data_IF_703595630753
#
_entry.id   IF_703595630753
#
_cell.length_a   1.000
_cell.length_b   1.000
_cell.length_c   1.000
_cell.angle_alpha   90.00
_cell.angle_beta   90.00
_cell.angle_gamma   90.00
#
_symmetry.space_group_name_H-M   'P 1'
#
loop_
_entity.id
_entity.type
_entity.pdbx_description
1 polymer ?
#
# COMPACT_ATOMS: atom_id res chain seq x y z
N UNK A 1 -76.37 -34.62 5.50
CA UNK A 1 -74.97 -35.13 6.30
C UNK A 1 -73.70 -35.20 5.91
N UNK A 2 -73.31 -33.98 5.44
CA UNK A 2 -72.08 -33.80 4.71
C UNK A 2 -71.00 -34.58 5.74
N UNK A 3 -69.86 -35.11 5.24
CA UNK A 3 -68.16 -35.39 5.50
C UNK A 3 -68.25 -36.63 5.70
N UNK A 4 -66.74 -37.05 5.50
CA UNK A 4 -65.39 -36.25 4.90
C UNK A 4 -64.59 -37.40 4.46
N UNK A 5 -63.65 -38.14 3.50
CA UNK A 5 -62.48 -38.85 3.33
C UNK A 5 -61.35 -37.97 3.46
N UNK A 6 -60.10 -38.77 4.40
CA UNK A 6 -59.36 -37.84 4.62
C UNK A 6 -58.22 -38.09 3.51
N UNK A 7 -57.71 -37.01 3.05
CA UNK A 7 -56.79 -36.64 2.28
C UNK A 7 -55.33 -37.69 2.83
N UNK A 8 -54.77 -37.83 1.82
CA UNK A 8 -53.36 -38.20 1.95
C UNK A 8 -52.57 -37.71 1.28
N UNK A 9 -51.56 -36.67 2.01
CA UNK A 9 -50.42 -35.87 2.11
C UNK A 9 -49.48 -36.62 1.47
N UNK A 10 -48.81 -37.25 0.54
CA UNK A 10 -47.35 -37.44 0.30
C UNK A 10 -46.82 -36.24 0.22
N UNK A 11 -45.27 -36.39 1.66
CA UNK A 11 -44.45 -35.91 1.37
C UNK A 11 -43.24 -36.33 0.31
N UNK A 12 -43.01 -35.21 -0.41
CA UNK A 12 -41.82 -35.72 -1.19
C UNK A 12 -40.70 -35.23 -0.53
N UNK A 13 -39.06 -35.89 -0.69
CA UNK A 13 -37.88 -35.51 -0.09
C UNK A 13 -37.44 -34.20 -0.70
N UNK A 14 -37.67 -33.06 -0.43
CA UNK A 14 -36.07 -32.17 -0.54
C UNK A 14 -34.84 -32.64 -1.30
N UNK A 15 -34.70 -33.03 -2.20
CA UNK A 15 -33.21 -33.30 -2.84
C UNK A 15 -32.20 -31.80 -2.67
N UNK A 16 -31.44 -32.15 -1.71
CA UNK A 16 -30.15 -30.88 -1.57
C UNK A 16 -29.19 -30.73 -2.31
N UNK A 17 -29.62 -29.89 -3.44
CA UNK A 17 -28.61 -29.14 -4.49
C UNK A 17 -27.47 -28.82 -3.68
N UNK A 18 -26.59 -29.34 -3.88
CA UNK A 18 -25.12 -29.30 -3.45
C UNK A 18 -24.63 -28.48 -4.61
N UNK A 19 -24.17 -26.69 -4.52
CA UNK A 19 -23.86 -26.20 -5.24
C UNK A 19 -21.96 -26.86 -5.68
N UNK A 20 -21.35 -26.83 -7.03
CA UNK A 20 -20.01 -26.80 -6.55
C UNK A 20 -19.87 -25.86 -6.04
N UNK A 21 -18.53 -26.33 -5.65
CA UNK A 21 -17.40 -25.17 -5.06
C UNK A 21 -16.73 -24.77 -6.26
N UNK A 22 -16.76 -23.30 -6.83
CA UNK A 22 -15.90 -22.76 -7.45
C UNK A 22 -14.22 -22.79 -7.11
N UNK A 23 -14.01 -23.85 -8.17
CA UNK A 23 -12.46 -23.53 -7.97
C UNK A 23 -11.94 -22.25 -8.20
N UNK A 24 -11.99 -21.76 -6.57
CA UNK A 24 -11.02 -19.99 -6.64
C UNK A 24 -9.65 -20.58 -7.65
N UNK A 25 -9.78 -20.62 -8.55
CA UNK A 25 -8.37 -20.41 -9.69
C UNK A 25 -7.26 -19.59 -8.88
N UNK A 26 -6.40 -20.19 -8.28
CA UNK A 26 -5.17 -18.99 -7.17
C UNK A 26 -4.60 -17.87 -8.70
N UNK A 27 -5.06 -16.90 -8.73
CA UNK A 27 -4.95 -16.44 -9.13
C UNK A 27 -3.53 -15.75 -9.11
N UNK A 28 -2.94 -16.26 -10.22
CA UNK A 28 -1.44 -16.00 -10.21
C UNK A 28 -0.82 -14.24 -10.02
N UNK A 29 -0.75 -14.10 -8.72
CA UNK A 29 -0.52 -12.79 -8.49
C UNK A 29 0.28 -12.12 -9.84
N UNK A 30 -0.38 -11.03 -10.42
CA UNK A 30 -0.24 -10.02 -11.27
C UNK A 30 1.43 -9.63 -11.06
N UNK A 31 1.87 -9.87 -11.74
CA UNK A 31 3.81 -9.78 -11.22
C UNK A 31 4.12 -8.29 -11.95
N UNK A 32 3.01 -7.47 -12.84
CA UNK A 32 3.21 -6.38 -12.86
C UNK A 32 3.26 -4.62 -12.60
N UNK A 33 4.64 -4.78 -12.30
CA UNK A 33 4.57 -3.85 -11.35
C UNK A 33 5.04 -2.81 -11.73
N UNK A 34 5.39 -2.93 -13.46
CA UNK A 34 4.95 -1.14 -14.10
C UNK A 34 3.84 -0.95 -14.48
N UNK A 35 2.69 -1.50 -14.11
CA UNK A 35 1.31 -0.80 -14.05
C UNK A 35 1.54 0.35 -12.84
N UNK A 36 0.94 1.83 -13.68
CA UNK A 36 0.62 2.64 -12.61
C UNK A 36 -0.45 2.82 -11.94
N UNK A 37 -0.99 1.54 -11.95
CA UNK A 37 -2.11 1.38 -10.85
C UNK A 37 -1.70 -0.38 -10.01
N UNK A 38 -1.65 -0.29 -8.71
CA UNK A 38 -1.55 -1.54 -7.79
C UNK A 38 -2.11 -1.37 -6.54
N UNK A 39 -3.13 -2.54 -7.15
CA UNK A 39 -3.54 -2.87 -5.74
C UNK A 39 -4.11 -4.40 -4.88
N UNK A 40 -2.68 -4.65 -4.89
CA UNK A 40 -2.49 -5.94 -4.27
C UNK A 40 -3.05 -6.71 -2.87
N UNK A 41 -3.59 -5.33 -2.36
CA UNK A 41 -3.91 -5.72 -0.75
C UNK A 41 -5.70 -6.14 -1.25
N UNK A 42 -6.16 -5.38 -2.16
CA UNK A 42 -7.65 -5.50 -2.22
C UNK A 42 -7.92 -6.16 -3.66
N UNK A 43 -7.35 -6.77 -4.75
CA UNK A 43 -7.02 -7.48 -5.77
C UNK A 43 -8.29 -9.20 -5.68
N UNK A 44 -7.87 -9.85 -4.30
CA UNK A 44 -8.40 -10.99 -3.89
C UNK A 44 -7.14 -11.88 -4.20
N UNK A 45 -5.64 -11.30 -4.06
CA UNK A 45 -4.54 -12.52 -4.09
C UNK A 45 -4.16 -12.76 -2.68
N UNK A 46 -3.74 -14.07 -2.25
CA UNK A 46 -3.17 -14.19 -1.48
C UNK A 46 -2.10 -13.51 -0.59
N UNK A 47 -1.90 -13.46 0.85
CA UNK A 47 -1.01 -12.50 1.37
C UNK A 47 0.26 -12.75 0.95
N UNK A 48 1.28 -11.55 0.64
CA UNK A 48 2.50 -11.42 0.70
C UNK A 48 3.44 -11.54 1.71
N UNK A 49 4.42 -12.21 2.08
CA UNK A 49 5.37 -11.95 3.03
C UNK A 49 5.58 -10.45 3.18
N UNK A 50 5.94 -9.52 2.31
CA UNK A 50 5.54 -7.88 2.21
C UNK A 50 4.74 -7.15 1.42
N UNK A 51 3.15 -6.18 2.60
CA UNK A 51 2.86 -5.58 1.74
C UNK A 51 3.46 -4.35 1.86
N UNK A 52 3.39 -3.22 0.54
CA UNK A 52 4.21 -2.03 0.40
C UNK A 52 2.89 -0.99 0.57
N UNK A 53 2.51 -0.43 1.23
CA UNK A 53 1.32 0.91 0.75
C UNK A 53 2.27 2.09 0.43
N UNK A 54 2.02 2.49 -0.81
CA UNK A 54 2.80 3.79 -1.68
C UNK A 54 1.84 5.00 -1.95
N UNK A 55 2.34 6.25 -1.42
CA UNK A 55 1.42 7.16 -1.97
C UNK A 55 2.75 7.63 -3.15
N UNK A 56 2.13 8.47 -4.32
CA UNK A 56 2.59 8.98 -5.34
C UNK A 56 2.87 10.60 -5.28
N UNK A 57 3.76 10.79 -6.03
CA UNK A 57 4.01 12.53 -6.41
C UNK A 57 2.73 13.32 -6.81
N UNK A 58 2.74 14.49 -6.55
CA UNK A 58 1.93 15.34 -6.98
C UNK A 58 1.99 15.22 -8.37
N UNK A 59 1.18 15.42 -9.13
CA UNK A 59 0.53 15.18 -10.40
C UNK A 59 0.47 13.93 -11.14
N UNK A 60 1.55 13.24 -10.22
CA UNK A 60 1.47 11.45 -10.75
C UNK A 60 0.45 11.02 -11.63
N UNK A 61 0.90 10.37 -12.11
CA UNK A 61 -0.73 8.94 -12.81
C UNK A 61 -1.22 8.63 -12.26
N UNK A 62 -2.25 8.02 -12.69
CA UNK A 62 -2.58 5.94 -11.52
C UNK A 62 -3.14 6.17 -9.82
N UNK A 63 -2.15 5.16 -9.74
CA UNK A 63 -2.06 5.33 -8.07
C UNK A 63 -0.22 5.49 -7.69
N UNK A 64 0.10 4.73 -8.06
CA UNK A 64 1.59 4.71 -8.39
C UNK A 64 2.48 5.83 -8.65
N UNK A 65 1.94 6.80 -9.79
CA UNK A 65 3.15 7.19 -10.96
C UNK A 65 3.59 5.89 -11.67
N UNK A 66 4.79 6.46 -12.48
CA UNK A 66 5.47 5.79 -13.31
C UNK A 66 7.15 5.66 -13.06
N UNK A 67 7.45 6.35 -12.33
CA UNK A 67 8.56 6.23 -11.72
C UNK A 67 9.34 6.27 -10.88
N UNK A 68 9.45 6.83 -9.75
CA UNK A 68 10.16 5.99 -8.37
C UNK A 68 9.45 5.14 -7.84
N UNK A 69 8.39 4.95 -7.95
CA UNK A 69 7.41 4.17 -6.96
C UNK A 69 7.66 2.69 -8.13
N UNK A 70 7.47 2.63 -9.26
CA UNK A 70 7.60 1.46 -10.28
C UNK A 70 9.02 0.93 -10.13
N UNK A 71 10.19 1.69 -10.12
CA UNK A 71 11.51 1.61 -9.58
C UNK A 71 11.82 0.73 -8.51
N UNK A 72 11.45 1.49 -7.08
CA UNK A 72 11.37 1.30 -5.78
C UNK A 72 11.20 -0.54 -5.66
N UNK A 73 9.91 -0.61 -6.06
CA UNK A 73 8.88 -1.44 -5.66
C UNK A 73 9.63 -2.68 -7.00
N UNK A 74 9.94 -2.79 -8.19
CA UNK A 74 10.99 -3.96 -8.63
C UNK A 74 12.16 -3.56 -8.16
N UNK A 75 13.16 -3.10 -7.67
CA UNK A 75 14.26 -3.23 -6.75
C UNK A 75 13.77 -3.84 -5.17
N UNK A 76 12.95 -4.01 -4.83
CA UNK A 76 12.11 -5.15 -3.91
C UNK A 76 11.65 -6.48 -4.27
N UNK A 77 11.17 -6.25 -5.29
CA UNK A 77 11.04 -7.79 -6.02
C UNK A 77 12.28 -8.40 -6.66
N UNK A 78 13.00 -7.64 -7.58
CA UNK A 78 14.15 -8.28 -7.72
C UNK A 78 15.17 -8.75 -6.60
N UNK A 79 14.88 -8.30 -5.27
CA UNK A 79 15.34 -9.11 -3.65
C UNK A 79 14.79 -9.98 -3.41
N UNK A 80 13.50 -10.36 -2.92
CA UNK A 80 12.52 -10.88 -2.59
C UNK A 80 11.70 -11.94 -3.42
N UNK A 81 11.92 -11.64 -4.76
CA UNK A 81 10.94 -12.33 -5.70
C UNK A 81 9.73 -12.01 -6.14
N UNK A 82 9.19 -11.24 -7.24
CA UNK A 82 7.97 -10.73 -7.19
C UNK A 82 6.19 -11.47 -6.65
N UNK A 83 6.53 -12.34 -6.83
CA UNK A 83 5.46 -13.23 -5.59
C UNK A 83 5.62 -12.65 -4.47
N UNK A 84 6.80 -12.34 -3.50
CA UNK A 84 6.67 -12.04 -2.09
C UNK A 84 6.37 -10.37 -2.04
N UNK A 85 6.12 -9.82 -3.03
CA UNK A 85 5.35 -8.06 -2.85
C UNK A 85 4.42 -8.33 -3.15
N UNK A 86 3.35 -7.79 -2.57
CA UNK A 86 2.14 -6.89 -2.73
C UNK A 86 2.28 -5.49 -2.41
N UNK A 87 2.06 -4.41 -3.79
CA UNK A 87 1.90 -3.17 -4.01
C UNK A 87 1.08 -3.12 -3.54
N UNK A 88 0.51 -1.98 -3.01
CA UNK A 88 -0.88 -1.26 -3.01
C UNK A 88 -1.01 0.36 -2.96
N UNK A 89 -1.15 0.67 -4.32
CA UNK A 89 -1.44 2.18 -4.11
C UNK A 89 -2.19 3.28 -3.66
N UNK A 90 -2.03 4.49 -2.55
CA UNK A 90 -3.12 5.17 -1.88
C UNK A 90 -4.03 5.75 -3.23
N UNK A 91 -5.63 5.89 -2.90
CA UNK A 91 -6.24 6.44 -3.93
C UNK A 91 -6.53 7.92 -3.27
N UNK A 92 -5.49 8.78 -4.31
CA UNK A 92 -5.93 10.21 -3.86
C UNK A 92 -5.53 11.67 -5.20
N UNK A 93 -6.40 12.61 -5.21
CA UNK A 93 -5.59 13.64 -6.09
C UNK A 93 -4.90 13.39 -6.65
N UNK A 94 -3.66 13.72 -5.83
CA UNK A 94 -2.03 14.14 -5.92
C UNK A 94 -2.44 15.93 -6.74
N UNK A 95 -3.20 16.27 -6.58
CA UNK A 95 -3.31 17.78 -6.80
C UNK A 95 -2.38 18.23 -6.29
N UNK A 96 -1.75 19.77 -6.70
CA UNK A 96 -1.10 21.03 -6.00
C UNK A 96 -1.88 21.55 -4.80
N UNK A 97 -3.14 21.56 -5.14
CA UNK A 97 -3.59 21.63 -3.63
C UNK A 97 -3.36 20.84 -2.28
N UNK A 98 -3.19 19.63 -2.30
CA UNK A 98 -2.91 18.95 -1.20
C UNK A 98 -1.44 19.03 -1.18
N UNK A 99 -0.55 19.05 -1.91
CA UNK A 99 0.56 19.26 -1.44
C UNK A 99 0.93 20.53 -0.71
N UNK A 100 0.30 21.55 -1.15
CA UNK A 100 0.11 22.97 -0.30
C UNK A 100 -0.45 22.83 1.28
N UNK A 101 -1.59 22.20 1.26
CA UNK A 101 -2.22 21.68 2.76
C UNK A 101 -1.66 20.99 3.41
N UNK A 102 -0.63 20.33 2.69
CA UNK A 102 0.96 19.46 3.23
C UNK A 102 -0.03 17.76 3.39
N UNK A 103 -0.03 17.57 2.45
CA UNK A 103 -0.89 16.34 1.48
C UNK A 103 -2.40 16.05 1.77
N UNK A 104 -2.60 15.02 0.75
CA UNK A 104 -4.37 15.18 1.09
C UNK A 104 -4.45 14.82 2.57
N UNK A 105 -5.46 15.25 3.03
CA UNK A 105 -6.09 14.47 4.08
C UNK A 105 -6.84 12.97 4.27
N UNK A 106 -7.56 12.82 2.78
CA UNK A 106 -8.42 12.40 2.31
C UNK A 106 -7.58 10.83 2.23
N UNK A 107 -6.56 11.32 1.35
CA UNK A 107 -5.28 10.18 0.67
C UNK A 107 -4.25 9.18 2.09
N UNK A 108 -4.13 10.30 3.15
CA UNK A 108 -3.92 10.11 4.39
C UNK A 108 -4.51 8.88 5.17
N UNK A 109 -5.60 9.55 5.21
CA UNK A 109 -6.86 8.55 5.88
C UNK A 109 -6.56 7.14 5.07
N UNK A 110 -7.00 7.00 4.02
CA UNK A 110 -6.70 6.05 3.22
C UNK A 110 -5.30 5.34 3.36
N UNK A 111 -4.54 5.63 3.63
CA UNK A 111 -3.09 4.69 3.87
C UNK A 111 -3.28 4.24 4.90
N UNK A 112 -3.98 5.37 6.46
CA UNK A 112 -3.61 4.51 7.17
C UNK A 112 -4.71 3.71 8.16
N UNK A 113 -6.33 3.66 6.58
CA UNK A 113 -6.91 2.24 6.84
C UNK A 113 -6.35 1.16 5.93
N UNK A 114 -5.54 1.46 4.70
CA UNK A 114 -5.18 0.36 4.51
C UNK A 114 -3.82 -0.51 5.22
N UNK A 115 -3.59 0.17 6.13
CA UNK A 115 -1.98 -0.29 6.89
C UNK A 115 -2.86 -1.11 7.74
N UNK A 116 -3.85 -0.57 8.34
CA UNK A 116 -4.90 -1.50 9.49
C UNK A 116 -5.41 -2.40 9.10
N UNK A 117 -5.87 -2.33 7.51
CA UNK A 117 -6.23 -3.74 7.02
C UNK A 117 -5.30 -4.81 6.44
N UNK A 118 -4.13 -4.25 6.06
CA UNK A 118 -3.20 -5.19 6.13
C UNK A 118 -2.86 -6.36 7.20
N UNK A 119 -2.56 -5.00 8.32
CA UNK A 119 -2.39 -5.75 9.59
C UNK A 119 -3.53 -6.51 10.03
N UNK A 120 -4.98 -6.64 9.78
CA UNK A 120 -5.94 -7.87 9.92
C UNK A 120 -5.51 -8.61 9.13
N UNK A 121 -5.95 -8.15 7.85
CA UNK A 121 -6.03 -9.49 6.52
C UNK A 121 -4.87 -10.30 6.87
N UNK A 122 -3.83 -9.55 6.69
CA UNK A 122 -2.64 -10.41 6.60
C UNK A 122 -1.50 -10.55 8.15
N UNK A 123 -1.76 -10.95 8.59
CA UNK A 123 -1.13 -11.04 10.24
C UNK A 123 0.70 -11.08 9.95
N UNK A 124 0.93 -12.21 8.92
CA UNK A 124 2.27 -12.19 8.71
C UNK A 124 2.75 -11.34 7.97
N UNK A 125 2.25 -10.39 7.41
CA UNK A 125 2.96 -9.54 6.47
C UNK A 125 3.84 -8.50 6.72
N UNK A 126 4.85 -7.93 6.26
CA UNK A 126 5.78 -6.94 7.02
C UNK A 126 5.11 -5.70 6.07
N UNK A 127 4.37 -4.97 6.99
CA UNK A 127 4.08 -3.76 6.22
C UNK A 127 5.01 -2.53 6.20
N UNK A 128 4.92 -1.73 5.14
CA UNK A 128 5.90 -0.27 4.33
C UNK A 128 4.65 0.27 4.08
N UNK A 129 4.88 0.99 4.65
CA UNK A 129 4.48 2.58 3.89
C UNK A 129 5.64 3.37 3.42
N UNK A 130 5.25 4.40 2.24
CA UNK A 130 6.03 4.66 1.62
C UNK A 130 5.15 5.63 0.92
N UNK A 131 6.24 6.67 0.15
CA UNK A 131 5.93 8.13 -0.62
C UNK A 131 6.69 9.25 -1.04
N UNK A 132 6.81 9.24 -2.12
CA UNK A 132 7.50 10.63 -3.32
C UNK A 132 6.70 11.99 -2.64
N UNK A 133 7.53 12.82 -2.42
CA UNK A 133 7.07 14.16 -2.40
C UNK A 133 5.93 14.50 -1.69
N UNK A 134 4.67 14.73 -2.36
CA UNK A 134 3.41 14.91 -1.73
C UNK A 134 2.99 13.51 -0.82
N UNK A 135 3.48 12.32 -1.46
CA UNK A 135 3.11 11.19 -1.01
C UNK A 135 3.87 10.94 0.46
N UNK A 136 4.95 11.75 0.54
CA UNK A 136 5.70 11.48 2.10
C UNK A 136 4.46 12.37 2.93
N UNK A 137 3.94 13.55 2.60
CA UNK A 137 3.63 14.07 3.67
C UNK A 137 2.60 13.24 3.72
N UNK A 138 1.73 12.62 3.13
CA UNK A 138 0.66 11.18 3.58
C UNK A 138 1.57 10.13 4.53
N UNK A 139 2.61 10.18 4.06
CA UNK A 139 3.32 9.30 5.17
C UNK A 139 3.06 9.61 6.67
N UNK A 140 3.54 10.86 6.87
CA UNK A 140 3.55 11.91 7.95
C UNK A 140 1.81 12.05 8.76
N UNK A 141 0.74 11.88 7.78
CA UNK A 141 -0.31 12.22 8.56
C UNK A 141 -0.54 10.78 8.23
N UNK A 142 -0.43 9.98 7.75
CA UNK A 142 -1.02 8.45 8.02
C UNK A 142 -0.61 8.40 9.32
N UNK A 143 0.78 8.16 9.52
CA UNK A 143 1.89 7.77 10.67
C UNK A 143 1.16 8.67 11.89
N UNK A 144 0.41 9.52 12.11
CA UNK A 144 -0.41 9.97 13.12
C UNK A 144 -1.53 9.44 13.24
N UNK A 145 -2.05 8.72 12.48
CA UNK A 145 -3.43 7.92 12.46
C UNK A 145 -3.99 6.52 12.60
N UNK A 146 -2.70 6.12 13.04
CA UNK A 146 -2.67 4.48 12.91
C UNK A 146 -3.01 4.36 14.32
N UNK A 147 -3.52 2.92 14.64
CA UNK A 147 -3.73 2.76 15.81
C UNK A 147 -2.19 2.57 16.18
N UNK A 148 -1.87 2.39 18.02
CA UNK A 148 -1.10 2.23 18.57
C UNK A 148 -0.57 0.74 18.07
N UNK A 149 -1.25 -0.40 18.04
CA UNK A 149 -0.85 -1.37 17.82
C UNK A 149 -0.78 -1.65 16.05
N UNK A 150 -1.06 -1.23 15.29
CA UNK A 150 -1.05 -0.68 13.57
C UNK A 150 0.97 -0.42 13.53
N UNK A 151 0.85 0.80 14.53
CA UNK A 151 2.12 1.49 14.64
C UNK A 151 3.20 0.67 15.05
N UNK A 152 3.17 -0.43 15.74
CA UNK A 152 3.79 -1.54 15.87
C UNK A 152 4.13 -2.53 14.72
N UNK A 153 3.54 -3.01 14.31
CA UNK A 153 3.20 -3.91 12.86
C UNK A 153 3.98 -3.06 12.10
N UNK A 154 4.44 -1.47 11.69
CA UNK A 154 4.99 -1.39 10.34
C UNK A 154 6.28 -1.70 10.80
N UNK A 155 6.77 -2.33 9.72
CA UNK A 155 8.09 -2.97 9.41
C UNK A 155 9.24 -1.79 9.29
N UNK A 156 8.53 -1.58 8.06
CA UNK A 156 9.76 0.13 7.37
C UNK A 156 8.87 1.47 7.10
N UNK A 157 9.63 2.54 7.22
CA UNK A 157 8.79 3.52 6.56
C UNK A 157 10.12 4.08 5.76
N UNK A 158 9.34 4.44 4.11
CA UNK A 158 10.51 4.85 3.35
C UNK A 158 10.20 5.48 2.80
N UNK A 159 10.60 7.27 2.30
CA UNK A 159 10.28 8.31 2.16
C UNK A 159 11.30 8.93 1.37
N UNK A 160 10.76 9.04 -0.26
CA UNK A 160 11.30 10.02 -1.47
C UNK A 160 11.09 11.89 -1.67
N UNK A 161 12.24 12.71 -1.58
CA UNK A 161 11.58 13.57 -1.83
C UNK A 161 10.71 14.46 -0.61
N UNK A 162 10.98 14.29 1.24
CA UNK A 162 9.81 14.61 1.79
C UNK A 162 10.16 15.64 2.25
N UNK A 163 9.20 16.54 2.02
CA UNK A 163 8.87 17.83 1.96
C UNK A 163 8.85 18.56 4.04
N UNK A 164 8.76 17.15 4.56
CA UNK A 164 9.18 17.99 6.12
C UNK A 164 10.51 17.13 6.86
N UNK A 165 11.38 16.72 5.70
CA UNK A 165 12.75 16.30 5.87
C UNK A 165 13.39 18.00 6.96
N UNK A 166 14.09 17.51 7.88
CA UNK A 166 14.81 16.04 8.70
C UNK A 166 13.38 15.75 9.96
N UNK A 167 12.49 16.16 9.72
CA UNK A 167 11.19 16.01 10.69
C UNK A 167 11.25 14.45 10.90
N UNK A 168 10.72 13.67 12.19
CA UNK A 168 10.29 12.51 12.53
C UNK A 168 9.16 11.61 11.93
N UNK A 169 8.81 10.63 11.57
CA UNK A 169 7.50 10.19 11.21
C UNK A 169 6.89 9.64 12.43
N UNK A 170 5.95 10.00 13.13
CA UNK A 170 5.14 10.75 14.12
C UNK A 170 4.77 9.31 14.52
N UNK A 171 5.26 8.45 15.58
CA UNK A 171 4.51 7.00 16.20
C UNK A 171 5.35 5.82 15.71
N UNK A 172 6.53 6.28 14.62
CA UNK A 172 7.51 5.31 14.11
C UNK A 172 8.85 5.72 14.33
N UNK A 173 9.69 4.35 15.10
CA UNK A 173 10.81 4.85 15.95
C UNK A 173 11.91 5.34 14.55
N UNK A 174 13.52 6.17 14.60
CA UNK A 174 13.75 6.52 13.24
C UNK A 174 15.00 5.07 13.32
N UNK A 175 15.02 4.03 13.39
CA UNK A 175 15.66 3.00 13.29
C UNK A 175 15.09 2.19 11.66
N UNK A 176 13.38 2.35 11.83
CA UNK A 176 12.58 2.26 10.97
C UNK A 176 11.94 2.67 9.74
N UNK A 177 12.86 4.23 9.50
CA UNK A 177 12.87 5.02 8.73
C UNK A 177 13.55 5.52 7.59
N UNK A 178 13.71 5.25 6.74
CA UNK A 178 14.86 5.62 5.69
C UNK A 178 14.25 6.69 4.96
N UNK A 179 14.95 8.09 4.98
CA UNK A 179 14.57 9.39 4.44
C UNK A 179 15.88 9.79 3.34
N UNK A 180 14.99 9.76 1.88
CA UNK A 180 16.00 10.01 0.60
C UNK A 180 15.71 10.89 0.27
N UNK A 181 16.18 12.19 0.28
CA UNK A 181 16.55 13.47 -0.06
C UNK A 181 17.95 13.70 -0.32
N UNK A 182 17.50 14.14 -1.99
CA UNK A 182 18.87 14.38 -2.39
C UNK A 182 19.36 16.18 -2.07
N UNK A 183 20.60 16.07 -2.59
CA UNK A 183 21.30 17.18 -2.42
C UNK A 183 21.10 18.14 -3.47
N UNK A 184 20.56 19.89 -2.85
CA UNK A 184 19.77 20.46 -4.09
C UNK A 184 18.06 20.03 -4.42
N UNK A 185 17.34 19.36 -3.81
CA UNK A 185 16.13 19.05 -3.50
C UNK A 185 15.52 19.83 -3.11
N UNK A 186 14.91 21.31 -3.89
CA UNK A 186 14.39 22.25 -3.22
C UNK A 186 12.88 21.97 -2.54
N UNK A 187 12.55 20.29 -2.74
CA UNK A 187 10.99 19.76 -2.15
C UNK A 187 11.67 19.44 -0.49
N UNK A 188 12.85 18.73 -0.39
CA UNK A 188 13.30 18.39 0.78
C UNK A 188 13.72 19.71 1.77
N UNK A 189 13.70 21.04 0.92
CA UNK A 189 14.43 21.93 1.85
C UNK A 189 13.21 23.14 1.96
N UNK A 190 11.31 22.22 1.53
CA UNK A 190 10.79 23.00 2.32
C UNK A 190 9.82 24.29 1.24
N UNK A 191 10.42 23.89 -0.13
CA UNK A 191 10.50 24.53 -1.36
C UNK A 191 9.14 23.75 -1.84
N UNK A 192 9.08 24.60 -3.22
CA UNK A 192 8.40 23.86 -4.40
C UNK A 192 8.63 23.25 -5.98
N UNK A 193 9.86 23.58 -5.77
CA UNK A 193 10.46 23.85 -7.13
C UNK A 193 11.08 22.50 -7.61
N UNK A 194 10.19 21.82 -8.36
CA UNK A 194 10.79 20.91 -8.68
C UNK A 194 11.91 20.82 -9.88
N UNK A 195 13.50 20.39 -9.25
CA UNK A 195 14.18 20.51 -9.92
C UNK A 195 15.03 19.01 -10.45
N UNK A 196 16.14 18.52 -10.83
CA UNK A 196 16.58 17.70 -11.15
C UNK A 196 16.80 17.07 -10.05
N UNK A 197 17.13 17.21 -8.78
CA UNK A 197 17.89 16.17 -7.80
C UNK A 197 15.91 15.66 -7.17
N UNK A 198 15.00 16.09 -7.59
CA UNK A 198 14.14 15.64 -6.86
C UNK A 198 12.95 14.84 -7.94
N UNK A 199 13.68 14.35 -9.36
CA UNK A 199 13.15 13.50 -10.42
C UNK A 199 13.79 12.29 -10.23
N UNK A 200 14.91 12.16 -9.21
CA UNK A 200 16.04 11.29 -9.96
C UNK A 200 16.07 9.91 -8.62
N UNK A 201 15.25 10.14 -8.09
CA UNK A 201 14.77 8.56 -6.70
C UNK A 201 15.04 7.69 -7.71
N UNK A 202 14.39 7.22 -8.73
CA UNK A 202 15.05 6.25 -9.36
C UNK A 202 16.15 5.60 -9.38
N UNK A 203 17.15 6.25 -8.69
CA UNK A 203 18.45 5.71 -8.72
C UNK A 203 18.99 5.50 -6.93
N UNK A 204 17.96 5.88 -5.72
CA UNK A 204 17.84 5.15 -4.69
C UNK A 204 17.26 3.83 -4.51
N UNK A 205 16.33 3.55 -5.45
CA UNK A 205 15.56 2.70 -5.52
C UNK A 205 16.34 0.58 -4.77
N UNK A 206 17.49 0.66 -5.46
CA UNK A 206 18.16 -0.43 -4.54
C UNK A 206 18.68 -0.08 -3.48
N UNK A 207 18.99 1.00 -2.82
CA UNK A 207 19.30 1.15 -1.41
C UNK A 207 18.05 1.13 -0.43
N UNK A 208 16.84 1.99 -1.15
CA UNK A 208 15.48 1.59 -0.59
C UNK A 208 15.02 0.41 -0.22
N UNK A 209 15.19 -0.44 -0.96
CA UNK A 209 15.18 -1.96 -0.96
C UNK A 209 15.77 -2.71 -0.24
N UNK A 210 16.65 -2.45 -0.09
CA UNK A 210 17.94 -3.12 0.85
C UNK A 210 17.70 -2.75 2.33
N UNK A 211 16.74 -1.70 2.49
CA UNK A 211 16.43 -1.30 3.78
C UNK A 211 15.47 -2.11 3.95
N UNK A 212 14.48 -1.94 3.45
CA UNK A 212 12.80 -2.89 3.46
C UNK A 212 13.52 -4.09 3.89
N UNK A 213 13.88 -4.72 3.06
CA UNK A 213 14.55 -6.42 3.09
C UNK A 213 15.01 -6.58 4.35
N UNK A 214 15.99 -5.65 4.48
CA UNK A 214 17.02 -5.92 6.08
C UNK A 214 15.73 -5.23 7.33
N UNK A 215 15.00 -5.09 7.28
CA UNK A 215 13.73 -4.69 8.08
C UNK A 215 13.05 -5.32 8.44
N UNK A 216 12.52 -5.87 6.69
CA UNK A 216 11.55 -7.05 7.30
C UNK A 216 12.11 -8.14 7.96
N UNK A 217 13.45 -9.09 7.90
CA UNK A 217 14.09 -10.10 8.43
C UNK A 217 13.97 -11.29 7.36
N UNK A 218 13.80 -10.99 5.86
CA UNK A 218 13.81 -11.48 5.25
C UNK A 218 15.25 -12.17 4.66
#
# INVERSE_FOLDING_TARGET
MLLLLPSLLALLPLAGVASPLSSVRANKRGTNLSSETQNGLLDGSPCAPITLIWARGTNEIGNVGLRTGPSFFKAVADIIGPKNLAVHGVTYPAGKLGFLSGGSAEGSRNMAELAELAAKQCPETKIVLSGYSQGAQLVHRAAKLLSAATATRISSVVVFGDPYHPAAIPGIPDWKVATFCRKGDNICEGGMRIGQAHREYPQDAPAAAEFVVKQSGL
#
